data_IF_762530346941
#
_entry.id   IF_762530346941
#
_cell.length_a   1.000
_cell.length_b   1.000
_cell.length_c   1.000
_cell.angle_alpha   90.00
_cell.angle_beta   90.00
_cell.angle_gamma   90.00
#
_symmetry.space_group_name_H-M   'P 1'
#
loop_
_entity.id
_entity.type
_entity.pdbx_description
1 polymer ?
#
# COMPACT_ATOMS: atom_id res chain seq x y z
N UNK A 1 -16.63 -46.19 5.34
CA UNK A 1 -15.90 -45.48 6.56
C UNK A 1 -14.65 -46.52 6.70
N UNK A 2 -13.47 -45.16 6.78
CA UNK A 2 -12.54 -45.65 7.40
C UNK A 2 -11.02 -46.54 6.62
N UNK A 3 -10.99 -45.73 5.98
CA UNK A 3 -9.79 -45.79 5.35
C UNK A 3 -8.64 -44.26 4.05
N UNK A 4 -9.25 -43.24 4.37
CA UNK A 4 -8.84 -42.39 4.01
C UNK A 4 -7.90 -41.36 4.91
N UNK A 5 -8.01 -41.17 6.28
CA UNK A 5 -7.95 -40.38 6.81
C UNK A 5 -6.25 -40.97 7.79
N UNK A 6 -6.00 -41.60 7.48
CA UNK A 6 -4.66 -42.35 7.92
C UNK A 6 -2.88 -41.70 7.10
N UNK A 7 -3.89 -41.02 5.69
CA UNK A 7 -2.51 -40.95 4.87
C UNK A 7 -1.87 -39.15 5.05
N UNK A 8 -2.92 -38.36 5.89
CA UNK A 8 -2.42 -36.97 6.18
C UNK A 8 -1.81 -36.63 7.49
N UNK A 9 -2.02 -38.09 8.14
CA UNK A 9 -1.40 -37.60 9.66
C UNK A 9 0.41 -38.01 9.24
N UNK A 10 0.42 -38.95 8.48
CA UNK A 10 1.95 -39.16 8.28
C UNK A 10 2.52 -37.56 7.15
N UNK A 11 2.22 -36.99 6.95
CA UNK A 11 2.91 -35.76 6.55
C UNK A 11 3.56 -34.60 7.37
N UNK A 12 2.69 -34.60 8.41
CA UNK A 12 2.74 -33.73 9.19
C UNK A 12 3.85 -33.84 10.65
N UNK A 13 4.21 -35.47 10.69
CA UNK A 13 4.98 -35.49 11.53
C UNK A 13 6.41 -36.46 10.60
N UNK A 14 6.78 -36.06 9.64
CA UNK A 14 7.86 -35.74 8.49
C UNK A 14 8.75 -34.86 8.84
N UNK A 15 7.74 -33.20 9.08
CA UNK A 15 8.29 -31.97 9.00
C UNK A 15 8.69 -31.61 10.42
N UNK A 16 7.91 -32.37 11.44
CA UNK A 16 8.21 -32.14 13.02
C UNK A 16 9.38 -32.61 13.06
N UNK A 17 9.72 -33.82 12.48
CA UNK A 17 11.29 -34.63 13.02
C UNK A 17 11.59 -33.77 11.90
N UNK A 18 12.08 -33.01 11.03
CA UNK A 18 13.07 -32.80 9.79
C UNK A 18 13.71 -31.28 10.66
N UNK A 19 12.61 -30.52 11.24
CA UNK A 19 13.01 -29.59 12.49
C UNK A 19 13.62 -29.43 13.81
N UNK A 20 13.40 -31.13 14.39
CA UNK A 20 14.17 -31.48 15.19
C UNK A 20 15.77 -31.65 15.04
N UNK A 21 15.57 -32.28 13.85
CA UNK A 21 17.20 -32.94 13.91
C UNK A 21 18.62 -31.48 12.98
N UNK A 22 17.10 -30.20 12.38
CA UNK A 22 18.37 -28.88 11.64
C UNK A 22 18.37 -28.01 13.27
N UNK A 23 17.83 -28.18 14.39
CA UNK A 23 17.36 -27.50 15.53
C UNK A 23 19.02 -28.36 16.26
N UNK A 24 19.30 -29.47 16.40
CA UNK A 24 20.78 -29.69 17.00
C UNK A 24 21.76 -29.61 16.23
N UNK A 25 22.02 -29.09 15.08
CA UNK A 25 23.75 -28.60 14.84
C UNK A 25 23.82 -27.41 14.38
N UNK A 26 22.90 -26.29 14.91
CA UNK A 26 23.34 -24.64 15.25
C UNK A 26 23.75 -24.54 16.65
N UNK A 27 23.94 -25.45 18.00
CA UNK A 27 24.31 -24.92 19.23
C UNK A 27 25.59 -25.09 19.79
N UNK A 28 26.27 -25.37 19.70
CA UNK A 28 27.57 -25.00 20.59
C UNK A 28 29.05 -24.92 20.07
N UNK A 29 28.91 -23.62 19.52
CA UNK A 29 30.13 -22.73 19.30
C UNK A 29 30.63 -22.47 20.83
N UNK A 30 31.34 -23.44 21.98
CA UNK A 30 31.82 -23.24 22.81
C UNK A 30 32.72 -22.48 22.74
N UNK A 31 32.90 -21.03 22.66
CA UNK A 31 33.67 -19.94 22.97
C UNK A 31 34.59 -20.59 24.13
N UNK A 32 36.35 -21.08 23.94
CA UNK A 32 37.08 -21.33 24.81
C UNK A 32 37.40 -20.08 25.82
N UNK A 33 37.58 -20.22 26.85
CA UNK A 33 38.31 -19.42 27.83
C UNK A 33 39.69 -18.88 27.24
N UNK A 34 39.31 -17.45 26.43
CA UNK A 34 40.49 -16.65 25.55
C UNK A 34 41.49 -16.54 27.16
N UNK A 35 42.78 -17.12 27.38
CA UNK A 35 43.53 -17.08 28.43
C UNK A 35 43.85 -15.37 28.69
N UNK A 36 43.68 -14.82 29.30
CA UNK A 36 44.56 -13.53 29.43
C UNK A 36 45.54 -13.36 29.35
N UNK A 37 46.19 -12.87 28.37
CA UNK A 37 47.54 -12.94 28.47
C UNK A 37 48.19 -10.83 29.20
N UNK A 38 48.72 -11.30 29.93
CA UNK A 38 48.80 -10.15 30.91
C UNK A 38 49.47 -9.33 30.44
N UNK A 39 49.68 -8.94 28.90
CA UNK A 39 50.24 -7.88 28.20
C UNK A 39 50.13 -6.79 29.13
N UNK A 40 51.05 -6.18 30.13
CA UNK A 40 50.99 -4.92 30.82
C UNK A 40 50.88 -3.97 28.86
N UNK A 41 49.85 -2.92 29.71
CA UNK A 41 49.66 -2.03 28.82
C UNK A 41 51.04 -1.44 27.79
N UNK A 42 50.76 -1.66 26.29
CA UNK A 42 51.81 -1.37 25.50
C UNK A 42 51.72 0.16 25.45
N UNK A 43 52.32 0.86 25.23
CA UNK A 43 52.39 2.59 25.43
C UNK A 43 51.46 2.85 23.83
N UNK A 44 50.35 2.95 24.23
CA UNK A 44 49.58 3.62 22.54
C UNK A 44 49.97 4.60 22.07
N UNK A 45 50.65 3.84 20.85
CA UNK A 45 51.24 4.95 19.84
C UNK A 45 50.21 6.50 19.73
N UNK A 46 51.01 7.52 20.35
CA UNK A 46 50.23 8.37 20.14
C UNK A 46 49.55 9.08 19.00
N UNK A 47 48.51 8.34 18.92
CA UNK A 47 47.71 8.73 18.17
C UNK A 47 47.01 10.50 18.27
N UNK A 48 47.26 11.45 16.96
CA UNK A 48 46.63 12.44 17.47
C UNK A 48 45.44 12.73 17.91
N UNK A 49 44.51 13.05 18.91
CA UNK A 49 43.19 13.52 19.23
C UNK A 49 42.27 13.35 17.83
N UNK A 50 41.52 12.27 18.38
CA UNK A 50 40.66 12.20 17.20
C UNK A 50 39.82 13.72 16.73
N UNK A 51 39.78 14.29 15.61
CA UNK A 51 40.18 15.61 14.83
C UNK A 51 38.66 15.73 15.76
N UNK A 52 38.24 17.14 16.43
CA UNK A 52 37.61 17.42 17.19
C UNK A 52 36.37 17.77 16.60
N UNK A 53 35.38 17.34 16.68
CA UNK A 53 34.24 17.47 15.48
C UNK A 53 34.31 18.87 15.26
N UNK A 54 34.25 19.16 14.07
CA UNK A 54 34.33 20.64 13.48
C UNK A 54 32.77 20.70 13.19
N UNK A 55 32.58 21.62 13.91
CA UNK A 55 31.44 22.37 14.42
C UNK A 55 31.13 23.06 13.13
N UNK A 56 30.78 22.51 12.05
CA UNK A 56 30.36 23.47 10.49
C UNK A 56 28.98 22.23 9.34
N UNK A 57 28.47 21.84 9.96
CA UNK A 57 27.62 20.98 8.69
C UNK A 57 26.62 22.62 9.21
N UNK A 58 26.63 23.61 7.79
CA UNK A 58 25.27 24.53 7.55
C UNK A 58 24.36 23.90 7.42
N UNK A 59 23.63 23.54 8.29
CA UNK A 59 21.95 23.56 8.54
C UNK A 59 21.38 24.44 7.78
N UNK A 60 22.03 25.77 8.27
CA UNK A 60 21.40 26.87 8.00
C UNK A 60 20.85 27.08 6.86
N UNK A 61 21.45 26.95 5.67
CA UNK A 61 20.70 27.13 3.55
C UNK A 61 19.10 26.57 3.95
N UNK A 62 18.98 25.21 4.40
CA UNK A 62 17.93 24.49 3.70
C UNK A 62 16.65 25.57 4.81
N UNK A 63 16.83 25.81 6.02
CA UNK A 63 16.14 26.62 6.88
C UNK A 63 15.86 27.84 6.67
N UNK A 64 17.15 29.00 6.25
CA UNK A 64 16.60 30.02 5.40
C UNK A 64 15.55 30.03 4.28
N UNK A 65 16.14 29.32 3.53
CA UNK A 65 14.92 28.55 1.81
C UNK A 65 13.70 28.47 2.46
N UNK A 66 13.55 27.44 3.89
CA UNK A 66 11.40 27.26 4.25
C UNK A 66 11.58 28.79 4.83
N UNK A 67 12.03 29.45 5.33
CA UNK A 67 11.56 30.32 5.58
C UNK A 67 11.18 31.69 4.33
N UNK A 68 11.63 31.44 3.22
CA UNK A 68 11.27 32.30 2.45
C UNK A 68 10.43 31.41 0.99
N UNK A 69 9.94 30.49 1.28
CA UNK A 69 8.49 30.08 0.86
C UNK A 69 7.49 30.62 1.30
N UNK A 70 6.82 30.99 0.20
CA UNK A 70 5.17 31.41 0.08
C UNK A 70 4.05 30.74 0.86
N UNK A 71 3.33 31.16 1.21
CA UNK A 71 2.01 30.62 1.62
C UNK A 71 1.13 30.64 0.24
N UNK A 72 0.46 29.14 0.59
CA UNK A 72 -1.27 28.99 -0.66
C UNK A 72 -1.53 28.15 0.10
N UNK A 73 -2.64 28.22 -0.74
CA UNK A 73 -3.75 27.28 -0.49
C UNK A 73 -4.31 26.03 -1.06
N UNK A 74 -4.58 24.85 -0.53
CA UNK A 74 -5.06 23.70 -1.54
C UNK A 74 -6.51 23.14 -1.54
N UNK A 75 -6.95 22.93 -2.21
CA UNK A 75 -8.25 21.90 -1.97
C UNK A 75 -7.99 20.66 -2.81
N UNK A 76 -8.41 19.39 -2.60
CA UNK A 76 -8.85 18.15 -3.06
C UNK A 76 -9.98 17.42 -2.45
N UNK A 77 -10.76 16.62 -3.55
CA UNK A 77 -11.68 15.58 -3.11
C UNK A 77 -11.23 14.49 -2.46
N UNK A 78 -11.67 13.84 -2.05
CA UNK A 78 -12.09 12.50 -1.45
C UNK A 78 -13.29 11.65 -1.46
N UNK A 79 -12.91 10.86 -2.32
CA UNK A 79 -14.50 9.90 -2.26
C UNK A 79 -14.90 9.28 -0.89
N UNK A 80 -16.25 9.04 -0.38
CA UNK A 80 -15.98 7.76 0.49
C UNK A 80 -16.15 6.74 0.25
N UNK A 81 -17.21 6.29 -0.62
CA UNK A 81 -16.71 4.61 -1.36
C UNK A 81 -16.59 5.10 -3.05
N UNK A 82 -16.19 3.60 -3.55
CA UNK A 82 -16.11 3.18 -4.71
C UNK A 82 -16.64 1.85 -4.75
N UNK A 83 -17.01 1.52 -6.14
CA UNK A 83 -17.33 0.29 -6.33
C UNK A 83 -15.83 -0.50 -6.63
N UNK A 84 -16.00 -1.53 -6.69
CA UNK A 84 -14.65 -2.34 -7.15
C UNK A 84 -14.39 -2.27 -8.94
N UNK A 85 -15.53 -1.92 -9.37
CA UNK A 85 -15.82 -1.67 -10.85
C UNK A 85 -15.36 -0.92 -11.54
N UNK A 86 -15.66 0.27 -10.46
CA UNK A 86 -15.67 1.62 -10.58
C UNK A 86 -14.42 2.83 -10.88
N UNK A 87 -14.13 3.53 -11.89
CA UNK A 87 -12.87 4.19 -11.50
C UNK A 87 -13.39 5.67 -11.18
N UNK A 88 -13.00 6.04 -10.16
CA UNK A 88 -12.92 7.63 -9.45
C UNK A 88 -11.74 8.60 -9.73
N UNK A 89 -12.04 9.78 -10.22
CA UNK A 89 -11.11 10.92 -10.42
C UNK A 89 -10.95 11.39 -9.19
N UNK A 90 -9.40 11.91 -8.36
CA UNK A 90 -9.23 12.89 -7.84
C UNK A 90 -8.49 13.97 -8.27
N UNK A 91 -8.96 15.67 -7.89
CA UNK A 91 -8.60 16.18 -8.32
C UNK A 91 -7.68 17.20 -7.09
N UNK A 92 -6.61 17.91 -7.18
CA UNK A 92 -5.96 18.60 -6.05
C UNK A 92 -5.30 20.12 -7.32
N UNK A 93 -5.89 20.69 -6.42
CA UNK A 93 -6.32 22.73 -7.13
C UNK A 93 -5.04 23.45 -5.80
N UNK A 94 -4.43 24.38 -6.39
CA UNK A 94 -3.20 24.66 -5.87
C UNK A 94 -3.19 26.19 -6.09
N UNK A 95 -3.79 27.18 -5.39
CA UNK A 95 -3.64 28.55 -5.31
C UNK A 95 -2.84 29.48 -4.49
N UNK A 96 -1.87 30.17 -5.25
CA UNK A 96 -1.32 31.49 -3.92
C UNK A 96 -1.92 32.37 -3.57
N UNK A 97 -3.59 32.85 -4.24
CA UNK A 97 -4.28 34.02 -4.55
C UNK A 97 -5.47 33.42 -3.73
N UNK A 98 -6.16 32.80 -4.47
CA UNK A 98 -7.55 32.21 -3.71
C UNK A 98 -7.52 31.52 -2.76
N UNK A 99 -8.45 31.25 -1.69
CA UNK A 99 -8.94 31.01 -0.50
C UNK A 99 -9.28 29.92 -0.92
N UNK A 100 -9.08 28.82 0.25
CA UNK A 100 -9.49 26.91 0.38
C UNK A 100 -11.16 27.36 0.30
N UNK A 101 -12.04 28.20 0.62
CA UNK A 101 -13.47 27.90 -0.21
C UNK A 101 -13.40 27.92 -1.73
N UNK A 102 -13.02 29.27 -1.89
CA UNK A 102 -13.09 28.99 -3.56
C UNK A 102 -12.34 28.20 -4.22
N UNK A 103 -11.20 27.39 -4.04
CA UNK A 103 -10.25 25.96 -4.29
C UNK A 103 -11.49 25.21 -4.00
N UNK A 104 -12.27 25.30 -2.83
CA UNK A 104 -13.06 23.76 -2.87
C UNK A 104 -14.23 24.21 -3.94
N UNK A 105 -15.01 25.37 -4.26
CA UNK A 105 -15.88 25.20 -5.28
C UNK A 105 -15.66 25.13 -6.72
N UNK A 106 -14.25 25.41 -6.97
CA UNK A 106 -13.48 24.65 -8.38
C UNK A 106 -13.08 23.36 -8.13
N UNK A 107 -13.42 22.46 -7.20
CA UNK A 107 -13.13 21.36 -7.37
C UNK A 107 -14.71 20.40 -7.86
N UNK A 108 -14.78 19.97 -9.04
CA UNK A 108 -15.69 19.29 -10.36
C UNK A 108 -15.77 17.70 -10.08
N UNK A 109 -14.50 17.18 -9.35
CA UNK A 109 -14.53 15.60 -8.86
C UNK A 109 -15.11 15.34 -7.63
N UNK A 110 -16.26 14.26 -7.52
CA UNK A 110 -17.12 13.59 -6.70
C UNK A 110 -16.43 13.24 -5.67
N UNK A 111 -17.29 13.61 -4.35
CA UNK A 111 -16.38 13.47 -2.79
C UNK A 111 -16.63 14.62 -1.63
N UNK A 112 -16.54 13.87 -0.33
CA UNK A 112 -15.56 15.31 0.72
C UNK A 112 -14.98 16.22 -0.04
N UNK A 113 -14.82 17.87 -0.07
CA UNK A 113 -13.98 18.53 -0.59
C UNK A 113 -13.25 19.18 0.53
N UNK A 114 -11.75 18.53 0.75
CA UNK A 114 -10.55 19.10 1.84
C UNK A 114 -10.22 20.67 1.31
N UNK A 115 -9.63 21.04 2.29
CA UNK A 115 -8.59 22.46 1.99
C UNK A 115 -7.78 22.55 3.16
N UNK A 116 -6.76 22.88 3.07
CA UNK A 116 -5.48 23.32 3.88
C UNK A 116 -4.29 24.49 3.49
N UNK A 117 -3.80 25.69 4.35
CA UNK A 117 -2.60 26.24 3.61
C UNK A 117 -1.60 25.33 4.05
N UNK A 118 -0.31 25.46 3.25
CA UNK A 118 0.80 24.93 2.91
C UNK A 118 1.79 26.24 2.58
N UNK A 119 3.06 26.06 2.84
CA UNK A 119 4.05 26.54 1.95
C UNK A 119 4.26 26.11 0.47
N UNK A 120 4.52 26.38 -0.73
CA UNK A 120 4.46 26.68 -1.75
C UNK A 120 5.56 27.18 -2.34
N UNK A 121 6.16 26.87 -2.96
CA UNK A 121 7.20 27.00 -4.24
C UNK A 121 6.93 26.53 -5.80
N UNK A 122 8.19 27.37 -6.47
CA UNK A 122 7.94 28.02 -7.97
C UNK A 122 8.07 25.92 -8.69
N UNK A 123 8.44 25.21 -7.90
CA UNK A 123 8.01 23.93 -8.79
C UNK A 123 7.76 22.89 -7.63
N UNK A 124 6.40 22.22 -7.95
CA UNK A 124 5.90 21.35 -6.51
C UNK A 124 5.63 20.19 -7.83
N UNK A 125 5.58 19.07 -7.23
CA UNK A 125 5.53 17.76 -7.08
C UNK A 125 4.17 17.06 -6.27
N UNK A 126 3.16 16.54 -7.26
CA UNK A 126 1.75 16.47 -6.59
C UNK A 126 1.98 14.82 -6.63
N UNK A 127 2.07 13.87 -5.58
CA UNK A 127 1.97 12.12 -5.92
C UNK A 127 0.60 11.44 -5.31
N UNK A 128 -0.12 10.84 -6.06
CA UNK A 128 -1.05 9.91 -5.32
C UNK A 128 -0.51 8.55 -5.30
N UNK A 129 -0.41 7.89 -4.06
CA UNK A 129 -0.11 6.48 -3.93
C UNK A 129 -1.15 5.75 -2.81
N UNK A 130 -1.24 4.25 -3.33
CA UNK A 130 -1.95 2.90 -2.75
C UNK A 130 -1.88 2.31 -3.49
N UNK A 131 -1.62 1.04 -2.45
CA UNK A 131 -1.47 0.16 -2.66
C UNK A 131 -2.12 -1.04 -3.46
N UNK A 132 -3.51 -0.67 -3.47
CA UNK A 132 -4.75 -1.15 -3.57
C UNK A 132 -5.73 -0.69 -4.48
N UNK A 133 -4.69 0.53 -5.32
CA UNK A 133 -5.40 1.53 -6.05
C UNK A 133 -4.68 1.15 -7.39
N UNK A 134 -4.90 1.28 -8.21
CA UNK A 134 -4.10 1.39 -10.04
C UNK A 134 -4.40 3.16 -9.99
N UNK A 135 -3.29 3.64 -10.23
CA UNK A 135 -3.38 5.56 -10.26
C UNK A 135 -2.76 5.84 -11.12
N UNK A 136 -3.29 6.15 -12.37
CA UNK A 136 -2.81 7.01 -13.41
C UNK A 136 -2.93 8.74 -13.37
N UNK A 137 -1.99 9.18 -13.57
CA UNK A 137 -1.86 10.74 -13.66
C UNK A 137 -2.57 11.19 -14.92
N UNK A 138 -3.49 12.02 -14.56
CA UNK A 138 -4.01 12.65 -15.90
C UNK A 138 -3.02 14.02 -16.51
N UNK A 139 -2.70 14.64 -15.12
CA UNK A 139 -1.90 15.64 -15.45
C UNK A 139 -0.23 15.99 -15.29
N UNK A 140 0.49 16.42 -15.51
CA UNK A 140 2.09 15.75 -14.84
C UNK A 140 2.50 16.13 -13.43
N UNK A 141 3.20 15.12 -12.72
CA UNK A 141 3.11 15.00 -11.22
C UNK A 141 4.07 16.44 -10.94
N UNK A 142 5.12 16.36 -11.80
CA UNK A 142 5.71 17.65 -11.29
C UNK A 142 5.38 19.17 -12.18
N UNK A 143 4.95 20.02 -11.60
CA UNK A 143 4.68 21.18 -12.24
C UNK A 143 5.17 22.73 -11.73
N UNK A 144 5.16 23.31 -12.83
CA UNK A 144 5.51 24.83 -12.24
C UNK A 144 4.02 25.47 -11.55
N UNK A 145 4.68 25.78 -10.30
CA UNK A 145 4.02 26.66 -9.87
C UNK A 145 3.59 28.24 -10.04
N UNK A 146 2.10 28.75 -10.40
CA UNK A 146 2.15 30.13 -10.83
C UNK A 146 1.46 31.09 -9.34
N UNK A 147 1.92 32.14 -9.01
CA UNK A 147 1.66 33.15 -7.95
C UNK A 147 0.11 33.67 -8.57
N UNK A 148 -0.45 33.61 -9.56
CA UNK A 148 -1.65 33.92 -9.78
C UNK A 148 -2.38 33.27 -10.57
N UNK A 149 -2.18 31.90 -10.86
CA UNK A 149 -2.90 31.03 -11.41
C UNK A 149 -3.32 29.97 -10.70
N UNK A 150 -4.50 29.22 -10.64
CA UNK A 150 -4.46 28.06 -10.04
C UNK A 150 -3.51 26.89 -10.95
N UNK A 151 -2.61 26.08 -10.03
CA UNK A 151 -1.95 24.67 -10.55
C UNK A 151 -3.17 23.66 -9.91
N UNK A 152 -3.36 22.50 -10.88
CA UNK A 152 -4.40 21.63 -10.69
C UNK A 152 -3.84 20.00 -11.18
N UNK A 153 -3.67 19.52 -10.36
CA UNK A 153 -3.36 18.07 -10.66
C UNK A 153 -4.42 16.99 -10.73
N UNK A 154 -4.41 15.94 -11.30
CA UNK A 154 -5.79 15.06 -12.01
C UNK A 154 -5.28 13.54 -11.58
N UNK A 155 -5.72 12.73 -10.82
CA UNK A 155 -5.72 11.19 -11.28
C UNK A 155 -6.89 10.90 -11.34
N UNK A 156 -7.15 9.45 -12.36
CA UNK A 156 -7.88 8.44 -12.15
C UNK A 156 -7.36 7.35 -11.17
N UNK A 157 -8.17 6.74 -10.28
CA UNK A 157 -8.01 5.58 -9.60
C UNK A 157 -8.79 4.48 -9.56
N UNK A 158 -8.53 3.41 -9.92
CA UNK A 158 -9.75 2.28 -10.15
C UNK A 158 -9.01 1.15 -8.57
N UNK A 159 -9.93 0.48 -8.03
CA UNK A 159 -9.45 -0.42 -6.70
C UNK A 159 -9.06 -1.41 -7.50
N UNK A 160 -8.41 -2.30 -6.37
CA UNK A 160 -7.59 -4.10 -6.85
C UNK A 160 -8.32 -4.80 -6.33
N UNK A 161 -9.05 -3.83 -4.84
CA UNK A 161 -9.52 -4.80 -4.04
C UNK A 161 -10.62 -4.24 -3.25
N UNK A 162 -11.58 -5.25 -2.89
CA UNK A 162 -13.14 -4.97 -1.86
C UNK A 162 -12.25 -4.33 -0.11
N UNK A 163 -12.96 -4.10 0.12
CA UNK A 163 -12.88 -3.41 1.66
C UNK A 163 -11.95 -2.24 1.96
N UNK A 164 -11.43 -1.73 3.32
CA UNK A 164 -10.80 -0.38 3.30
C UNK A 164 -9.83 -0.18 3.22
N UNK A 165 -9.84 0.57 2.05
CA UNK A 165 -7.75 0.54 1.74
C UNK A 165 -7.53 2.47 1.74
N UNK A 166 -6.21 2.67 2.15
CA UNK A 166 -5.49 3.90 2.06
C UNK A 166 -4.64 4.56 1.24
N UNK A 167 -4.97 6.35 0.81
CA UNK A 167 -4.53 6.35 -0.36
C UNK A 167 -3.55 7.78 0.50
N UNK A 168 -2.87 8.24 -0.31
CA UNK A 168 -1.91 8.64 0.68
C UNK A 168 -1.34 9.99 -0.58
N UNK A 169 -1.74 11.30 -0.43
CA UNK A 169 -1.47 12.69 -1.42
C UNK A 169 -0.09 13.36 -0.55
N UNK A 170 0.73 13.44 -1.45
CA UNK A 170 2.01 13.62 -0.76
C UNK A 170 2.49 15.04 -1.79
N UNK A 171 2.36 16.37 -1.14
CA UNK A 171 3.24 17.44 -1.95
C UNK A 171 4.29 17.70 -1.33
N UNK A 172 5.52 17.80 -2.56
CA UNK A 172 6.62 17.96 -2.23
C UNK A 172 7.22 19.20 -2.74
N UNK A 173 7.75 19.86 -2.18
CA UNK A 173 8.57 21.31 -2.88
C UNK A 173 9.67 20.52 -3.95
N UNK A 174 10.14 21.65 -5.01
CA UNK A 174 11.58 20.57 -5.50
C UNK A 174 12.47 22.23 -5.37
N UNK A 175 13.09 22.14 -4.36
CA UNK A 175 13.79 23.13 -3.71
C UNK A 175 15.42 23.12 -4.97
N UNK A 176 16.23 23.99 -5.05
CA UNK A 176 16.98 24.47 -5.62
C UNK A 176 18.32 24.60 -4.12
N UNK A 177 19.09 23.80 -3.74
CA UNK A 177 20.25 23.54 -2.92
C UNK A 177 21.03 23.13 -3.67
N UNK A 178 22.25 24.33 -3.26
CA UNK A 178 23.61 24.10 -3.90
C UNK A 178 23.83 23.94 -5.74
N UNK A 179 22.50 24.29 -6.23
CA UNK A 179 22.35 23.90 -7.64
C UNK A 179 21.53 23.10 -8.43
N UNK A 180 21.72 22.11 -7.39
CA UNK A 180 20.47 21.42 -6.85
C UNK A 180 19.19 21.05 -6.73
N UNK A 181 18.51 20.73 -7.82
CA UNK A 181 17.04 19.93 -7.85
C UNK A 181 16.76 18.70 -6.05
N UNK A 182 16.65 19.24 -5.05
CA UNK A 182 16.55 18.45 -3.57
C UNK A 182 14.48 18.84 -3.28
N UNK A 183 14.21 17.52 -3.36
CA UNK A 183 12.98 17.38 -2.98
C UNK A 183 12.78 17.54 -1.38
N UNK A 184 11.70 17.81 -1.13
CA UNK A 184 11.38 18.42 0.21
C UNK A 184 9.78 17.94 0.62
N UNK A 185 9.44 17.39 1.04
CA UNK A 185 7.92 16.84 1.44
C UNK A 185 7.49 18.05 2.06
N UNK A 186 6.39 18.55 1.58
CA UNK A 186 5.50 19.79 2.77
C UNK A 186 4.46 19.53 3.05
N UNK A 187 3.79 18.11 2.52
CA UNK A 187 2.58 17.30 3.71
C UNK A 187 2.61 15.93 2.95
N UNK A 188 1.91 15.24 3.52
CA UNK A 188 1.21 14.35 3.30
C UNK A 188 -0.11 13.75 3.69
N UNK A 189 -1.02 13.69 2.90
CA UNK A 189 -2.64 13.39 3.58
C UNK A 189 -3.14 12.12 3.24
N UNK A 190 -3.06 11.51 4.24
CA UNK A 190 -3.54 9.94 4.36
C UNK A 190 -4.81 10.02 4.80
N UNK A 191 -5.82 9.57 2.92
CA UNK A 191 -6.87 8.95 3.48
C UNK A 191 -7.73 7.72 3.29
N UNK A 192 -8.59 7.52 3.92
CA UNK A 192 -9.74 6.11 3.84
C UNK A 192 -10.30 5.95 2.79
N UNK A 193 -10.65 4.72 1.97
CA UNK A 193 -11.85 4.69 0.83
C UNK A 193 -12.17 3.83 1.30
N UNK A 194 -13.71 3.57 1.45
CA UNK A 194 -14.44 2.11 1.17
C UNK A 194 -14.59 1.56 -0.28
N UNK A 195 -14.11 0.38 -0.54
CA UNK A 195 -14.32 -0.11 -2.01
C UNK A 195 -15.12 -1.07 -1.95
N UNK A 196 -16.40 -1.18 -2.16
CA UNK A 196 -17.97 -1.66 -1.89
C UNK A 196 -17.81 -2.68 -3.16
N UNK A 197 -18.32 -3.74 -2.55
CA UNK A 197 -19.38 -4.71 -3.93
C UNK A 197 -20.59 -5.03 -3.81
N UNK A 198 -21.42 -5.08 -5.25
CA UNK A 198 -22.79 -5.57 -5.28
C UNK A 198 -22.78 -6.90 -4.41
N UNK A 199 -23.96 -7.07 -4.19
CA UNK A 199 -24.74 -8.29 -4.32
C UNK A 199 -24.42 -9.08 -5.10
N UNK A 200 -25.04 -8.65 -6.76
CA UNK A 200 -24.94 -9.34 -7.58
C UNK A 200 -23.20 -9.82 -8.24
N UNK A 201 -22.35 -8.77 -7.88
CA UNK A 201 -20.94 -8.97 -8.01
C UNK A 201 -20.29 -10.43 -7.08
N UNK A 202 -21.17 -10.29 -5.73
CA UNK A 202 -20.48 -11.08 -4.72
C UNK A 202 -21.19 -12.58 -5.31
N UNK A 203 -22.15 -12.65 -5.25
CA UNK A 203 -22.96 -13.71 -5.80
C UNK A 203 -22.37 -14.48 -7.33
N UNK A 204 -21.89 -13.39 -8.27
CA UNK A 204 -21.46 -13.93 -9.49
C UNK A 204 -19.99 -13.73 -9.04
N UNK A 205 -19.01 -13.67 -8.60
CA UNK A 205 -17.71 -14.09 -8.01
C UNK A 205 -17.94 -15.33 -7.55
N UNK A 206 -18.72 -15.41 -6.67
CA UNK A 206 -18.66 -16.91 -5.59
C UNK A 206 -19.24 -18.04 -7.05
N UNK A 207 -19.80 -17.53 -8.11
CA UNK A 207 -20.54 -19.08 -8.90
C UNK A 207 -19.18 -19.25 -10.24
N UNK A 208 -18.82 -17.91 -10.07
CA UNK A 208 -17.42 -17.99 -11.05
C UNK A 208 -16.35 -19.09 -10.00
N UNK A 209 -16.16 -19.15 -9.10
CA UNK A 209 -14.52 -19.45 -8.16
C UNK A 209 -15.18 -20.82 -7.65
N UNK A 210 -16.28 -21.17 -7.53
CA UNK A 210 -16.43 -22.27 -7.03
C UNK A 210 -17.64 -23.01 -8.23
N UNK A 211 -17.79 -22.82 -9.76
CA UNK A 211 -18.36 -23.79 -10.54
C UNK A 211 -18.04 -25.26 -10.58
N UNK A 212 -16.95 -25.74 -10.40
CA UNK A 212 -16.53 -26.70 -10.17
C UNK A 212 -17.21 -27.60 -9.04
N UNK A 213 -17.56 -27.40 -8.33
CA UNK A 213 -18.56 -27.99 -6.96
C UNK A 213 -19.72 -27.82 -6.93
N UNK A 214 -20.15 -26.88 -7.80
CA UNK A 214 -21.92 -26.19 -8.30
C UNK A 214 -22.36 -27.21 -9.02
N UNK A 215 -21.66 -27.89 -10.13
CA UNK A 215 -22.33 -28.98 -11.34
C UNK A 215 -21.89 -29.94 -10.11
N UNK A 216 -21.36 -30.33 -9.13
CA UNK A 216 -21.48 -31.80 -8.28
C UNK A 216 -22.94 -32.11 -7.43
N UNK A 217 -22.79 -30.53 -6.52
CA UNK A 217 -24.27 -30.73 -5.63
C UNK A 217 -25.40 -30.70 -7.16
N UNK A 218 -25.60 -30.35 -8.06
CA UNK A 218 -26.89 -30.16 -9.26
C UNK A 218 -26.52 -31.33 -9.85
N UNK A 219 -25.46 -32.11 -10.27
CA UNK A 219 -25.65 -33.39 -11.59
C UNK A 219 -26.19 -34.50 -10.12
N UNK A 220 -25.34 -34.71 -8.98
CA UNK A 220 -24.51 -35.97 -8.42
C UNK A 220 -26.30 -36.45 -7.68
N UNK A 221 -27.05 -35.26 -7.46
CA UNK A 221 -28.59 -35.67 -6.72
C UNK A 221 -29.30 -36.29 -8.16
N UNK A 222 -29.54 -35.17 -9.20
CA UNK A 222 -30.09 -35.46 -10.37
C UNK A 222 -29.50 -36.97 -11.07
N UNK A 223 -28.49 -37.79 -10.92
CA UNK A 223 -27.82 -38.83 -11.35
C UNK A 223 -27.98 -39.67 -10.91
N UNK A 224 -28.30 -39.63 -9.13
CA UNK A 224 -28.73 -40.80 -8.01
C UNK A 224 -30.03 -40.95 -8.14
N UNK A 225 -30.99 -39.93 -8.30
CA UNK A 225 -32.36 -39.55 -8.63
C UNK A 225 -32.55 -40.98 -10.27
N UNK A 226 -31.76 -40.15 -11.42
CA UNK A 226 -32.08 -40.98 -12.24
C UNK A 226 -31.85 -42.24 -12.73
N UNK A 227 -30.80 -42.84 -11.57
CA UNK A 227 -30.80 -44.22 -11.22
C UNK A 227 -31.47 -45.19 -10.56
N UNK A 228 -31.75 -44.22 -9.53
CA UNK A 228 -33.00 -45.14 -8.66
C UNK A 228 -34.49 -45.40 -9.35
N UNK A 229 -34.99 -44.18 -9.84
CA UNK A 229 -35.76 -44.58 -11.24
C UNK A 229 -36.18 -45.73 -12.62
N UNK A 230 -34.59 -45.73 -12.61
CA UNK A 230 -34.27 -47.36 -13.54
C UNK A 230 -34.58 -48.67 -13.23
N UNK A 231 -33.76 -48.00 -11.73
CA UNK A 231 -33.83 -50.03 -10.97
C UNK A 231 -35.29 -50.62 -10.63
N UNK A 232 -36.15 -49.52 -10.20
CA UNK A 232 -37.60 -49.63 -10.21
C UNK A 232 -38.81 -49.86 -11.13
N UNK A 233 -38.16 -49.88 -12.58
CA UNK A 233 -38.86 -50.56 -13.57
C UNK A 233 -38.31 -51.46 -14.16
N UNK A 234 -37.02 -51.99 -13.56
CA UNK A 234 -36.41 -53.39 -13.96
C UNK A 234 -37.08 -54.63 -13.44
N UNK A 235 -37.70 -54.01 -12.33
CA UNK A 235 -37.80 -54.86 -10.94
C UNK A 235 -39.50 -55.44 -11.00
N UNK A 236 -40.05 -54.94 -12.14
CA UNK A 236 -41.42 -54.95 -11.98
C UNK A 236 -42.17 -56.04 -13.21
N UNK A 237 -41.06 -57.13 -13.87
CA UNK A 237 -41.20 -57.82 -14.92
C UNK A 237 -40.26 -58.99 -14.55
N UNK A 238 -41.21 -60.19 -13.39
CA UNK A 238 -40.65 -61.52 -12.87
C UNK A 238 -42.09 -61.71 -12.39
N UNK A 239 -42.97 -62.75 -13.03
CA UNK A 239 -44.13 -63.37 -12.43
C UNK A 239 -43.42 -64.82 -12.53
#
# INVERSE_FOLDING_TARGET
MKSKIKAITGILALFAALFFVYSILMVDFSMAPEEAVDMAPEPEPDMPPPPALEPDMEIDPVDQLLDRMEAGAIAFNVPASINIDESKQIQLILSAVDSIEQLKESITAEGQRLGFNIKISNRMQAQLSGQMFDITAITPEIQAVSKRQPTEWKWEIFPKKDGTHSLHLTLTALLEVDGYNTPRTIKTFDKTIEVEITASQQVGRFVEDNWQWLWAVILAPLAGWLWRRRKTQAGGKSA
#
